data_IF_563102334584
#
_entry.id   IF_563102334584
#
_cell.length_a   1.000
_cell.length_b   1.000
_cell.length_c   1.000
_cell.angle_alpha   90.00
_cell.angle_beta   90.00
_cell.angle_gamma   90.00
#
_symmetry.space_group_name_H-M   'P 1'
#
loop_
_entity.id
_entity.type
_entity.pdbx_description
1 polymer ?
#
# COMPACT_ATOMS: atom_id res chain seq x y z
N UNK A 1 9.41 -18.86 -20.96
CA UNK A 1 10.74 -19.28 -20.84
C UNK A 1 11.48 -20.30 -21.26
N UNK A 2 12.25 -20.54 -21.94
CA UNK A 2 13.30 -21.40 -22.82
C UNK A 2 14.82 -21.54 -22.60
N UNK A 3 15.30 -22.16 -21.49
CA UNK A 3 16.92 -22.34 -21.37
C UNK A 3 17.88 -22.52 -22.58
N UNK A 4 18.56 -21.77 -22.90
CA UNK A 4 19.76 -21.88 -23.95
C UNK A 4 20.81 -22.34 -23.45
N UNK A 5 21.49 -21.63 -22.70
CA UNK A 5 22.84 -21.98 -22.40
C UNK A 5 23.41 -21.31 -20.81
N UNK A 6 23.95 -22.51 -19.68
CA UNK A 6 24.37 -22.00 -18.41
C UNK A 6 25.56 -22.42 -18.44
N UNK A 7 26.41 -21.11 -17.61
CA UNK A 7 27.64 -21.45 -17.63
C UNK A 7 28.11 -21.03 -15.95
N UNK A 8 28.76 -21.89 -15.12
CA UNK A 8 28.75 -22.06 -13.80
C UNK A 8 30.09 -21.64 -13.27
N UNK A 9 30.52 -21.03 -12.38
CA UNK A 9 32.12 -20.79 -11.83
C UNK A 9 31.67 -20.54 -10.71
N UNK A 10 32.84 -22.49 -9.57
CA UNK A 10 32.84 -22.23 -8.65
C UNK A 10 31.59 -22.21 -7.76
N UNK A 11 30.39 -23.25 -8.33
CA UNK A 11 28.68 -22.96 -7.34
C UNK A 11 28.96 -24.72 -7.22
N UNK A 12 28.89 -25.02 -5.41
CA UNK A 12 28.67 -26.05 -5.09
C UNK A 12 29.99 -26.78 -5.42
N UNK A 13 29.48 -28.17 -6.85
CA UNK A 13 30.45 -29.24 -7.19
C UNK A 13 31.01 -28.45 -8.07
N UNK A 14 30.72 -27.53 -8.88
CA UNK A 14 31.27 -26.95 -10.05
C UNK A 14 32.58 -25.86 -9.81
N UNK A 15 33.86 -26.13 -10.84
CA UNK A 15 34.66 -25.57 -10.51
C UNK A 15 34.75 -24.15 -11.45
N UNK A 16 36.26 -23.66 -11.56
CA UNK A 16 36.11 -22.55 -12.48
C UNK A 16 36.15 -22.56 -13.98
N UNK A 17 36.61 -24.13 -14.84
CA UNK A 17 36.90 -24.80 -15.84
C UNK A 17 35.47 -25.24 -16.36
N UNK A 18 34.71 -25.22 -16.06
CA UNK A 18 33.48 -25.89 -16.33
C UNK A 18 32.87 -25.58 -17.83
N UNK A 19 32.74 -26.90 -18.60
CA UNK A 19 32.25 -26.15 -20.45
C UNK A 19 30.50 -25.69 -20.15
N UNK A 20 30.43 -24.88 -20.73
CA UNK A 20 28.60 -24.25 -20.67
C UNK A 20 27.74 -25.46 -21.29
N UNK A 21 26.89 -25.72 -20.37
CA UNK A 21 25.34 -26.59 -20.40
C UNK A 21 25.15 -25.68 -21.42
N UNK A 22 24.89 -26.44 -23.17
CA UNK A 22 23.93 -25.99 -23.74
C UNK A 22 22.20 -26.70 -24.12
N UNK A 23 21.30 -25.99 -23.88
CA UNK A 23 20.67 -26.46 -24.25
C UNK A 23 19.95 -26.81 -25.25
N UNK A 24 20.05 -25.92 -26.01
CA UNK A 24 19.71 -26.58 -27.69
C UNK A 24 20.17 -27.65 -28.47
N UNK A 25 21.01 -28.44 -27.43
CA UNK A 25 21.54 -29.71 -27.93
C UNK A 25 20.26 -30.80 -28.01
N UNK A 26 19.31 -30.25 -26.84
CA UNK A 26 18.79 -31.66 -26.76
C UNK A 26 17.17 -30.63 -26.31
N UNK A 27 16.07 -31.63 -26.75
CA UNK A 27 14.77 -31.42 -26.37
C UNK A 27 14.60 -31.98 -24.85
N UNK A 28 14.89 -33.28 -24.72
CA UNK A 28 14.90 -33.73 -23.54
C UNK A 28 16.31 -34.35 -23.29
N UNK A 29 16.22 -34.35 -21.90
CA UNK A 29 17.76 -34.55 -20.89
C UNK A 29 17.60 -35.72 -19.97
N UNK A 30 18.11 -36.79 -19.80
CA UNK A 30 18.14 -37.35 -18.52
C UNK A 30 19.65 -37.08 -17.54
N UNK A 31 19.55 -36.77 -16.23
CA UNK A 31 20.62 -36.34 -15.43
C UNK A 31 20.56 -37.57 -14.73
N UNK A 32 21.85 -38.51 -15.25
CA UNK A 32 22.47 -39.68 -14.29
C UNK A 32 23.46 -39.80 -13.77
N UNK A 33 23.91 -40.00 -12.40
CA UNK A 33 25.23 -39.93 -11.88
C UNK A 33 24.81 -40.80 -10.35
N UNK A 34 26.21 -40.48 -9.47
CA UNK A 34 25.90 -41.03 -8.13
C UNK A 34 25.68 -39.79 -7.83
N UNK A 35 24.98 -40.11 -5.99
CA UNK A 35 24.51 -39.19 -5.30
C UNK A 35 25.99 -37.90 -5.20
N UNK A 36 26.08 -36.33 -4.85
CA UNK A 36 27.05 -35.74 -4.96
C UNK A 36 27.78 -35.22 -6.16
N UNK A 37 26.99 -35.83 -7.49
CA UNK A 37 27.80 -35.12 -8.59
C UNK A 37 27.24 -34.10 -9.20
N UNK A 38 26.76 -33.68 -8.14
CA UNK A 38 26.43 -32.09 -8.74
C UNK A 38 25.03 -32.34 -9.89
N UNK A 39 24.00 -33.02 -9.68
CA UNK A 39 22.83 -33.18 -10.50
C UNK A 39 21.92 -32.20 -10.26
N UNK A 40 21.30 -32.20 -8.71
CA UNK A 40 21.06 -31.19 -7.98
C UNK A 40 21.50 -29.98 -7.92
N UNK A 41 23.03 -29.34 -8.45
CA UNK A 41 23.63 -28.17 -8.45
C UNK A 41 23.19 -27.72 -9.60
N UNK A 42 23.01 -27.96 -10.52
CA UNK A 42 22.88 -27.39 -12.33
C UNK A 42 21.29 -26.37 -11.73
N UNK A 43 20.59 -27.73 -10.89
CA UNK A 43 18.98 -27.04 -10.62
C UNK A 43 18.78 -25.92 -10.08
N UNK A 44 19.84 -26.00 -8.75
CA UNK A 44 20.36 -24.67 -8.20
C UNK A 44 20.34 -23.95 -8.53
N UNK A 45 22.05 -23.69 -9.33
CA UNK A 45 22.24 -22.97 -10.13
C UNK A 45 21.20 -22.19 -11.33
N UNK A 46 19.77 -22.75 -11.58
CA UNK A 46 18.85 -22.00 -12.49
C UNK A 46 18.28 -21.32 -11.12
N UNK A 47 17.75 -21.59 -10.07
CA UNK A 47 16.81 -21.16 -9.29
C UNK A 47 17.53 -19.81 -8.64
N UNK A 48 18.63 -20.18 -8.72
CA UNK A 48 19.52 -19.12 -7.89
C UNK A 48 20.13 -17.56 -8.71
N UNK A 49 20.09 -17.98 -10.20
CA UNK A 49 20.83 -16.91 -11.10
C UNK A 49 20.04 -16.43 -11.42
N UNK A 50 18.29 -16.82 -11.07
CA UNK A 50 17.02 -16.09 -11.88
C UNK A 50 16.60 -15.48 -10.23
N UNK A 51 16.18 -15.55 -9.07
CA UNK A 51 15.30 -15.51 -7.58
C UNK A 51 16.51 -15.34 -6.88
N UNK A 52 18.25 -15.91 -7.23
CA UNK A 52 18.44 -15.85 -5.80
C UNK A 52 18.36 -16.75 -4.60
N UNK A 53 17.28 -17.77 -4.77
CA UNK A 53 16.76 -19.17 -4.05
C UNK A 53 17.68 -19.79 -4.54
N UNK A 54 17.18 -21.26 -3.35
CA UNK A 54 18.45 -22.10 -3.52
C UNK A 54 18.36 -23.11 -2.20
N UNK A 55 18.97 -23.94 -2.41
CA UNK A 55 19.32 -24.80 -0.91
C UNK A 55 19.95 -23.75 -0.21
N UNK A 56 19.69 -23.76 1.00
CA UNK A 56 20.12 -22.88 2.50
C UNK A 56 20.79 -24.28 3.48
N UNK A 57 21.75 -23.67 3.98
CA UNK A 57 21.87 -24.09 5.08
C UNK A 57 20.86 -24.19 6.44
N UNK A 58 20.64 -24.89 7.78
CA UNK A 58 19.64 -24.77 8.45
C UNK A 58 19.83 -23.54 9.45
N UNK A 59 20.90 -22.49 9.41
CA UNK A 59 20.77 -21.59 10.10
C UNK A 59 21.05 -20.12 9.12
N UNK A 60 21.12 -20.37 7.65
CA UNK A 60 21.61 -19.37 6.85
C UNK A 60 20.41 -18.27 6.26
N UNK A 61 19.86 -17.23 6.41
CA UNK A 61 18.79 -16.31 6.03
C UNK A 61 18.91 -16.38 3.94
N UNK A 62 20.06 -16.45 3.65
CA UNK A 62 20.30 -16.53 2.18
C UNK A 62 21.00 -17.78 1.84
N UNK A 63 20.72 -18.01 0.80
CA UNK A 63 21.10 -19.23 -0.11
C UNK A 63 23.16 -19.12 -0.25
N UNK A 64 23.19 -17.86 -0.65
CA UNK A 64 24.34 -17.49 -1.07
C UNK A 64 25.76 -18.26 -0.87
N UNK A 65 25.65 -18.03 0.46
CA UNK A 65 27.43 -18.74 1.01
C UNK A 65 27.16 -20.35 0.91
N UNK A 66 26.05 -20.92 1.32
CA UNK A 66 26.13 -22.33 1.66
C UNK A 66 26.00 -22.61 0.09
N UNK A 67 25.79 -22.05 -1.49
CA UNK A 67 25.77 -22.63 -2.56
C UNK A 67 27.24 -22.06 -2.95
N UNK A 68 28.62 -21.39 -2.71
CA UNK A 68 29.45 -21.28 -2.58
C UNK A 68 30.65 -22.52 -2.45
N UNK A 69 31.29 -22.78 -3.87
CA UNK A 69 32.14 -23.82 -3.37
C UNK A 69 33.24 -23.95 -2.41
N UNK A 70 33.32 -24.97 -1.84
CA UNK A 70 34.20 -24.51 -0.78
C UNK A 70 35.42 -24.71 -1.02
N UNK A 71 36.12 -23.47 -0.31
CA UNK A 71 37.94 -23.03 -0.03
C UNK A 71 37.70 -21.96 -1.71
N UNK A 72 36.56 -21.44 -2.45
CA UNK A 72 36.54 -20.36 -2.90
C UNK A 72 36.36 -19.35 -2.27
N UNK A 73 36.52 -17.91 -3.01
CA UNK A 73 35.70 -16.60 -2.59
C UNK A 73 35.02 -15.87 -3.60
N UNK A 74 34.75 -16.34 -4.78
CA UNK A 74 33.50 -16.17 -5.50
C UNK A 74 33.48 -16.92 -6.45
N UNK A 75 31.36 -17.00 -6.43
CA UNK A 75 31.07 -17.63 -7.63
C UNK A 75 30.03 -16.93 -8.38
N UNK A 76 30.06 -17.21 -9.82
CA UNK A 76 29.20 -17.19 -11.12
C UNK A 76 28.46 -18.07 -11.79
N UNK A 77 26.95 -17.64 -12.12
CA UNK A 77 25.96 -18.31 -12.36
C UNK A 77 25.54 -17.05 -13.95
N UNK A 78 25.60 -17.62 -14.94
CA UNK A 78 25.19 -17.23 -16.17
C UNK A 78 24.54 -17.77 -17.27
N UNK A 79 22.97 -17.26 -16.79
CA UNK A 79 22.17 -18.28 -17.57
C UNK A 79 21.86 -17.53 -18.44
N UNK A 80 21.40 -17.77 -19.90
CA UNK A 80 20.81 -17.15 -21.17
C UNK A 80 19.38 -18.15 -21.47
N UNK A 81 18.20 -17.62 -21.80
CA UNK A 81 17.10 -18.20 -22.05
C UNK A 81 16.26 -17.30 -23.16
N UNK A 82 15.44 -18.29 -24.05
CA UNK A 82 14.61 -17.20 -24.78
C UNK A 82 13.34 -16.98 -24.05
N UNK A 83 12.45 -15.82 -24.14
CA UNK A 83 10.95 -15.44 -23.81
C UNK A 83 10.20 -14.71 -24.66
N UNK A 84 9.30 -15.12 -24.87
CA UNK A 84 8.47 -14.19 -25.96
C UNK A 84 8.97 -14.09 -27.46
N UNK A 85 9.93 -14.50 -27.97
CA UNK A 85 10.74 -14.45 -28.99
C UNK A 85 12.37 -13.79 -28.98
N UNK A 86 12.18 -12.96 -27.12
CA UNK A 86 13.53 -12.12 -26.84
C UNK A 86 14.28 -13.15 -26.06
N UNK A 87 16.31 -13.06 -26.48
CA UNK A 87 17.01 -13.78 -26.40
C UNK A 87 17.50 -12.59 -24.68
N UNK A 88 17.26 -13.18 -23.33
CA UNK A 88 17.76 -12.23 -22.28
C UNK A 88 18.77 -13.38 -21.83
N UNK A 89 19.81 -12.57 -20.83
CA UNK A 89 20.77 -13.20 -20.24
C UNK A 89 21.12 -12.35 -18.76
N UNK A 90 20.98 -13.43 -17.69
CA UNK A 90 21.09 -12.92 -16.55
C UNK A 90 22.29 -13.51 -15.75
N UNK A 91 23.37 -12.43 -15.16
CA UNK A 91 24.38 -12.62 -15.00
C UNK A 91 24.72 -12.11 -13.30
N UNK A 92 24.36 -13.76 -12.05
CA UNK A 92 24.74 -13.53 -11.10
C UNK A 92 26.08 -14.31 -10.26
N UNK A 93 26.62 -13.18 -9.48
CA UNK A 93 28.06 -12.93 -8.75
C UNK A 93 27.69 -12.93 -7.34
N UNK A 94 28.24 -13.65 -6.59
CA UNK A 94 29.05 -13.64 -5.28
C UNK A 94 30.02 -13.56 -5.10
N UNK A 95 30.81 -12.69 -4.33
CA UNK A 95 32.01 -12.78 -3.62
C UNK A 95 32.29 -12.44 -1.82
N UNK A 96 32.87 -12.72 -1.61
CA UNK A 96 33.34 -13.08 -0.45
C UNK A 96 34.70 -11.98 -0.50
N UNK A 97 35.18 -10.80 0.73
CA UNK A 97 35.99 -10.38 1.03
C UNK A 97 35.97 -10.07 2.62
N UNK A 98 36.30 -10.57 3.10
CA UNK A 98 37.32 -10.82 4.23
C UNK A 98 36.17 -11.00 5.22
N UNK A 99 35.48 -9.81 5.89
CA UNK A 99 34.13 -9.72 6.63
C UNK A 99 32.71 -9.29 5.53
N UNK A 100 33.32 -8.94 5.09
CA UNK A 100 32.01 -8.22 3.77
C UNK A 100 31.96 -9.58 2.51
N UNK A 101 30.33 -9.09 2.19
CA UNK A 101 30.35 -10.27 1.11
C UNK A 101 28.99 -8.93 -0.04
N UNK A 102 29.43 -9.45 -1.07
CA UNK A 102 29.09 -8.44 -2.31
C UNK A 102 28.20 -9.67 -3.60
N UNK A 103 26.81 -9.21 -3.41
CA UNK A 103 25.98 -9.58 -4.58
C UNK A 103 26.16 -8.99 -5.93
N UNK A 104 26.03 -9.20 -6.71
CA UNK A 104 26.15 -8.49 -8.47
C UNK A 104 25.11 -9.63 -8.90
N UNK A 105 24.11 -8.59 -9.89
CA UNK A 105 23.14 -9.19 -10.29
C UNK A 105 22.97 -7.84 -11.68
N UNK A 106 23.16 -8.58 -12.89
CA UNK A 106 23.22 -8.17 -14.03
C UNK A 106 22.08 -8.77 -14.90
N UNK A 107 20.91 -7.87 -15.73
CA UNK A 107 20.02 -8.45 -16.47
C UNK A 107 20.55 -7.94 -18.11
N UNK A 108 20.39 -8.75 -19.19
CA UNK A 108 20.89 -7.69 -20.63
C UNK A 108 19.71 -8.76 -21.13
N UNK A 109 19.36 -7.98 -22.39
CA UNK A 109 18.68 -7.93 -23.50
C UNK A 109 19.60 -8.04 -25.04
N UNK A 110 19.63 -9.25 -25.56
CA UNK A 110 19.80 -9.21 -26.84
C UNK A 110 19.45 -8.71 -28.00
N UNK A 111 19.99 -7.67 -28.22
CA UNK A 111 19.76 -6.77 -29.88
C UNK A 111 20.39 -7.42 -30.84
N UNK A 112 19.10 -8.11 -31.54
CA UNK A 112 19.64 -9.14 -32.85
C UNK A 112 20.44 -7.81 -33.90
N UNK A 113 19.68 -6.19 -33.99
CA UNK A 113 20.62 -5.83 -35.42
C UNK A 113 21.74 -5.07 -34.70
N UNK A 114 22.08 -4.83 -33.40
CA UNK A 114 23.30 -4.75 -33.09
C UNK A 114 24.18 -6.07 -32.75
N UNK A 115 23.83 -7.01 -32.88
CA UNK A 115 24.67 -8.23 -32.35
C UNK A 115 25.26 -8.38 -31.30
N UNK A 116 24.49 -7.59 -29.76
CA UNK A 116 24.86 -7.31 -28.72
C UNK A 116 24.07 -7.48 -27.85
N UNK A 117 24.30 -7.43 -26.27
CA UNK A 117 23.81 -7.53 -24.97
C UNK A 117 23.93 -5.77 -25.05
N UNK A 118 22.17 -5.52 -24.32
CA UNK A 118 22.28 -4.55 -24.05
C UNK A 118 21.73 -4.64 -22.36
N UNK A 119 22.06 -3.35 -21.40
CA UNK A 119 21.89 -3.80 -20.50
C UNK A 119 20.46 -3.35 -20.05
N UNK A 120 20.08 -4.06 -19.39
CA UNK A 120 18.60 -4.06 -18.56
C UNK A 120 18.86 -3.72 -16.81
N UNK A 121 19.76 -3.68 -16.62
CA UNK A 121 20.56 -4.06 -15.01
C UNK A 121 19.95 -1.86 -14.66
N UNK A 122 19.24 -2.16 -13.50
CA UNK A 122 19.77 -1.41 -12.42
C UNK A 122 20.71 -0.88 -11.83
N UNK A 123 20.79 0.28 -11.00
CA UNK A 123 21.75 0.26 -9.90
C UNK A 123 21.87 -0.31 -8.33
N UNK A 124 20.57 -0.56 -8.35
CA UNK A 124 20.09 -1.50 -7.05
C UNK A 124 19.61 -2.99 -7.86
N UNK A 125 19.97 -3.52 -6.78
CA UNK A 125 20.07 -5.52 -7.03
C UNK A 125 19.09 -5.84 -7.06
N UNK A 126 17.89 -5.10 -6.03
CA UNK A 126 16.83 -5.02 -5.60
C UNK A 126 15.68 -4.81 -6.73
N UNK A 127 15.80 -3.51 -7.92
CA UNK A 127 15.75 -3.44 -8.50
C UNK A 127 15.54 -3.70 -9.65
N UNK A 128 16.58 -4.44 -9.99
CA UNK A 128 17.08 -5.39 -11.07
C UNK A 128 16.39 -6.62 -10.98
N UNK A 129 15.98 -7.22 -9.71
CA UNK A 129 15.42 -8.75 -9.07
C UNK A 129 14.00 -8.04 -9.74
N UNK A 130 13.16 -6.90 -9.39
CA UNK A 130 12.05 -6.84 -9.51
C UNK A 130 11.82 -6.57 -11.44
N UNK A 131 12.50 -6.23 -11.88
CA UNK A 131 12.47 -6.13 -13.28
C UNK A 131 12.81 -7.55 -14.37
N UNK A 132 13.24 -8.79 -13.12
CA UNK A 132 14.03 -10.20 -13.82
C UNK A 132 11.83 -10.61 -13.59
N UNK A 133 12.05 -10.47 -12.48
CA UNK A 133 10.58 -10.79 -11.92
C UNK A 133 8.97 -10.55 -12.96
N UNK A 134 9.20 -9.17 -13.21
CA UNK A 134 8.01 -8.71 -14.00
C UNK A 134 8.43 -8.78 -15.16
N UNK A 135 9.64 -9.17 -15.89
CA UNK A 135 10.08 -9.68 -17.43
C UNK A 135 9.50 -11.09 -17.76
N UNK A 136 9.64 -11.82 -16.45
CA UNK A 136 9.45 -13.53 -16.56
C UNK A 136 7.76 -13.13 -16.06
N UNK A 137 7.45 -12.79 -15.67
CA UNK A 137 5.82 -12.71 -15.14
C UNK A 137 6.12 -14.02 -13.95
N UNK A 138 6.87 -14.99 -13.21
CA UNK A 138 7.49 -15.76 -12.88
C UNK A 138 8.03 -15.91 -11.58
N UNK A 139 7.49 -15.59 -10.66
CA UNK A 139 8.29 -15.76 -9.03
C UNK A 139 8.79 -17.14 -8.81
N UNK A 140 9.58 -16.94 -7.77
CA UNK A 140 10.64 -18.66 -7.33
C UNK A 140 9.11 -19.31 -6.78
N UNK A 141 7.98 -19.08 -5.88
CA UNK A 141 7.41 -19.85 -5.50
C UNK A 141 6.39 -20.58 -6.68
N UNK A 142 5.71 -20.08 -7.58
CA UNK A 142 5.40 -19.82 -8.77
C UNK A 142 6.02 -21.11 -9.97
N UNK A 143 7.59 -20.99 -9.82
CA UNK A 143 8.47 -21.61 -10.48
C UNK A 143 8.53 -23.04 -10.10
N UNK A 144 8.55 -23.37 -8.61
CA UNK A 144 9.08 -24.78 -8.15
C UNK A 144 7.99 -25.13 -7.70
N UNK A 145 6.47 -24.26 -7.97
CA UNK A 145 5.00 -25.37 -7.96
C UNK A 145 4.70 -25.91 -9.12
N UNK A 146 5.03 -25.49 -9.94
CA UNK A 146 4.40 -25.05 -11.70
C UNK A 146 5.88 -25.94 -12.38
N UNK A 147 6.52 -25.37 -13.13
CA UNK A 147 8.09 -25.68 -14.43
C UNK A 147 8.84 -26.77 -13.23
N UNK A 148 9.18 -26.71 -12.09
CA UNK A 148 10.17 -27.50 -11.10
C UNK A 148 9.35 -28.18 -10.29
N UNK A 149 9.49 -29.53 -10.86
CA UNK A 149 9.16 -30.43 -9.87
C UNK A 149 10.62 -30.90 -9.10
N UNK A 150 10.45 -30.65 -7.56
CA UNK A 150 11.15 -31.06 -6.90
C UNK A 150 11.10 -32.88 -6.28
N UNK A 151 12.15 -33.51 -6.23
CA UNK A 151 11.99 -34.98 -5.89
C UNK A 151 11.52 -34.74 -4.15
N UNK A 152 10.56 -35.67 -4.18
CA UNK A 152 9.51 -35.79 -3.18
C UNK A 152 8.53 -34.64 -2.95
N UNK A 153 8.38 -34.05 -3.67
CA UNK A 153 7.52 -32.62 -3.46
C UNK A 153 6.36 -32.49 -4.51
N UNK A 154 6.68 -33.89 -5.50
CA UNK A 154 5.54 -33.94 -6.22
C UNK A 154 3.92 -34.04 -5.75
N UNK A 155 3.98 -34.62 -4.29
CA UNK A 155 2.71 -34.60 -3.65
C UNK A 155 2.39 -32.85 -2.83
N UNK A 156 3.74 -32.37 -2.55
CA UNK A 156 3.06 -30.88 -2.06
C UNK A 156 2.39 -30.27 -2.85
N UNK A 157 1.87 -30.05 -4.09
CA UNK A 157 0.61 -29.52 -4.39
C UNK A 157 -1.05 -30.42 -4.08
N UNK A 158 -0.40 -32.04 -4.57
CA UNK A 158 -1.68 -32.66 -3.69
C UNK A 158 -1.93 -33.09 -2.78
N UNK A 159 -1.30 -32.34 -1.61
CA UNK A 159 -1.44 -32.70 -0.12
C UNK A 159 -1.80 -31.07 0.44
N UNK A 160 -1.45 -29.83 -0.39
CA UNK A 160 -1.89 -28.76 -0.44
C UNK A 160 -3.46 -28.80 -0.11
N UNK A 161 -4.21 -28.00 0.52
CA UNK A 161 -5.43 -27.64 1.02
C UNK A 161 -6.38 -27.03 -0.30
N UNK A 162 -7.87 -27.03 -0.88
CA UNK A 162 -8.12 -26.12 -1.43
C UNK A 162 -8.36 -24.84 -1.72
N UNK A 163 -7.90 -24.38 -0.25
CA UNK A 163 -7.51 -22.86 -0.70
C UNK A 163 -5.46 -22.43 -1.38
N UNK A 164 -5.10 -23.15 -0.27
CA UNK A 164 -3.55 -23.09 -1.36
C UNK A 164 -3.25 -23.93 -2.40
N UNK A 165 -4.26 -24.55 -2.72
CA UNK A 165 -3.91 -25.07 -4.76
C UNK A 165 -4.36 -23.71 -5.35
N UNK A 166 -5.31 -23.34 -4.98
CA UNK A 166 -6.27 -21.88 -5.31
C UNK A 166 -5.55 -21.06 -5.44
N UNK A 167 -4.71 -20.58 -4.09
CA UNK A 167 -3.81 -19.46 -4.17
C UNK A 167 -2.12 -19.80 -4.96
N UNK A 168 -1.64 -20.88 -5.32
CA UNK A 168 -0.73 -21.28 -6.30
C UNK A 168 -1.11 -21.25 -7.82
N UNK A 169 -2.40 -21.65 -8.05
CA UNK A 169 -2.93 -21.63 -9.52
C UNK A 169 -3.24 -20.42 -9.91
N UNK A 170 -3.39 -19.52 -8.84
CA UNK A 170 -3.67 -17.85 -9.06
C UNK A 170 -2.89 -16.95 -9.29
N UNK A 171 -1.38 -17.40 -8.35
CA UNK A 171 -0.36 -17.36 -8.71
C UNK A 171 0.26 -18.06 -10.26
N UNK A 172 0.26 -19.04 -10.69
CA UNK A 172 0.52 -19.08 -11.77
C UNK A 172 0.02 -18.50 -13.08
N UNK A 173 -1.24 -18.46 -13.24
CA UNK A 173 -2.55 -17.54 -13.88
C UNK A 173 -2.21 -16.02 -13.71
N UNK A 174 -1.22 -15.56 -13.17
CA UNK A 174 -1.15 -14.14 -12.79
C UNK A 174 -2.30 -13.67 -12.08
N UNK A 175 -3.63 -14.22 -11.68
CA UNK A 175 -4.38 -13.47 -10.92
C UNK A 175 -4.54 -12.68 -10.09
N UNK A 176 -2.86 -12.28 -9.39
CA UNK A 176 -2.94 -11.21 -8.08
C UNK A 176 -2.88 -9.78 -8.57
N UNK A 177 -3.45 -10.34 -10.21
CA UNK A 177 -3.69 -8.41 -10.43
C UNK A 177 -4.93 -8.28 -9.59
N UNK A 178 -6.09 -9.30 -10.12
CA UNK A 178 -7.81 -9.24 -9.81
C UNK A 178 -7.71 -9.20 -8.15
N UNK A 179 -7.41 -9.37 -7.34
CA UNK A 179 -6.88 -9.40 -5.95
C UNK A 179 -6.61 -7.81 -5.68
N UNK A 180 -5.74 -7.34 -6.46
CA UNK A 180 -5.28 -6.06 -6.28
C UNK A 180 -6.41 -4.80 -6.34
N UNK A 181 -7.48 -5.06 -7.87
CA UNK A 181 -8.46 -4.53 -8.03
C UNK A 181 -9.64 -4.69 -7.17
N UNK A 182 -9.98 -5.90 -6.37
CA UNK A 182 -10.82 -5.93 -5.78
C UNK A 182 -10.38 -5.25 -4.44
N UNK A 183 -8.85 -5.22 -4.06
CA UNK A 183 -8.86 -4.12 -2.86
C UNK A 183 -9.06 -3.12 -3.21
N UNK A 184 -8.41 -2.15 -4.26
CA UNK A 184 -8.70 -0.87 -4.34
C UNK A 184 -10.27 -0.79 -4.43
N UNK A 185 -11.28 -1.48 -5.26
CA UNK A 185 -12.39 -1.35 -5.09
C UNK A 185 -13.39 -1.13 -3.82
N UNK A 186 -12.72 -2.01 -2.67
CA UNK A 186 -12.97 -2.19 -1.91
C UNK A 186 -12.59 -0.50 -0.81
N UNK A 187 -11.34 -0.59 -0.92
CA UNK A 187 -11.40 1.09 -0.52
C UNK A 187 -11.92 2.14 -0.72
N UNK A 188 -12.16 2.45 -2.54
CA UNK A 188 -13.29 3.29 -2.37
C UNK A 188 -14.28 3.16 -2.32
N UNK A 189 -15.59 1.89 -1.98
CA UNK A 189 -16.30 1.83 -2.10
C UNK A 189 -16.69 2.30 -0.04
N UNK A 190 -15.62 1.93 0.64
CA UNK A 190 -15.43 2.31 2.18
C UNK A 190 -14.92 3.66 2.27
N UNK A 191 -14.48 4.65 1.18
CA UNK A 191 -14.93 5.71 0.93
C UNK A 191 -16.07 6.94 0.99
N UNK A 192 -16.60 5.99 0.22
CA UNK A 192 -18.27 6.68 -0.70
C UNK A 192 -19.08 6.42 0.30
N UNK A 193 -18.98 5.03 1.18
CA UNK A 193 -20.16 4.66 2.76
C UNK A 193 -19.85 5.91 3.30
N UNK A 194 -18.74 6.62 3.93
CA UNK A 194 -18.41 7.00 4.91
C UNK A 194 -18.76 8.68 4.33
N UNK A 195 -18.61 8.88 3.17
CA UNK A 195 -19.44 10.26 2.65
C UNK A 195 -21.15 10.22 2.64
N UNK A 196 -21.32 8.78 2.26
CA UNK A 196 -22.94 8.70 2.59
C UNK A 196 -23.13 9.09 4.06
N UNK A 197 -22.63 8.37 4.81
CA UNK A 197 -22.83 8.40 6.42
C UNK A 197 -22.81 10.13 6.95
N UNK A 198 -22.30 10.89 6.06
CA UNK A 198 -21.33 12.10 6.77
C UNK A 198 -22.70 13.05 6.34
N UNK A 199 -23.29 13.04 4.76
CA UNK A 199 -24.26 13.43 4.14
C UNK A 199 -25.35 13.14 4.90
N UNK A 200 -26.31 11.64 5.19
CA UNK A 200 -26.99 12.01 6.02
C UNK A 200 -27.54 12.02 7.46
N UNK A 201 -25.97 11.98 8.33
CA UNK A 201 -25.90 12.53 9.26
C UNK A 201 -26.38 13.97 9.28
N UNK A 202 -26.06 15.04 8.43
CA UNK A 202 -26.22 16.05 8.37
C UNK A 202 -28.05 16.58 7.42
N UNK A 203 -28.09 15.83 6.54
CA UNK A 203 -29.55 16.15 6.39
C UNK A 203 -30.16 15.70 7.61
N UNK A 204 -30.30 14.87 8.06
CA UNK A 204 -30.83 14.56 9.24
C UNK A 204 -31.35 16.05 10.49
N UNK A 205 -29.69 16.24 10.89
CA UNK A 205 -29.63 17.23 11.58
C UNK A 205 -30.63 18.50 10.85
N UNK A 206 -30.25 19.21 9.58
CA UNK A 206 -31.16 19.81 9.03
C UNK A 206 -32.51 19.90 9.01
N UNK A 207 -32.91 18.37 9.17
CA UNK A 207 -34.37 18.00 9.11
C UNK A 207 -35.10 18.46 10.22
N UNK A 208 -34.63 18.14 11.34
CA UNK A 208 -34.41 18.40 12.58
C UNK A 208 -34.52 20.07 12.89
N UNK A 209 -33.71 20.73 12.63
CA UNK A 209 -34.08 22.36 12.44
C UNK A 209 -34.91 22.92 12.06
N UNK A 210 -35.25 22.58 10.89
CA UNK A 210 -36.11 22.78 10.20
C UNK A 210 -37.87 22.80 10.79
N UNK A 211 -37.60 21.53 11.30
CA UNK A 211 -39.17 20.89 12.17
C UNK A 211 -39.36 22.23 13.13
N UNK A 212 -38.16 22.99 13.84
CA UNK A 212 -38.25 23.62 14.66
C UNK A 212 -39.08 25.20 14.59
N UNK A 213 -38.70 25.40 13.26
CA UNK A 213 -38.75 26.86 12.94
C UNK A 213 -40.21 27.54 12.81
N UNK A 214 -41.16 26.72 12.92
CA UNK A 214 -42.67 27.06 13.16
C UNK A 214 -42.57 27.69 14.79
N UNK A 215 -42.29 26.77 15.42
CA UNK A 215 -42.07 26.81 16.81
C UNK A 215 -41.49 27.61 16.99
N UNK A 216 -40.42 28.07 16.59
CA UNK A 216 -39.45 29.42 17.14
C UNK A 216 -40.27 30.79 16.38
N UNK A 217 -40.96 30.34 15.13
CA UNK A 217 -41.54 31.58 14.66
C UNK A 217 -42.76 32.34 15.61
N UNK A 218 -43.38 31.37 15.77
CA UNK A 218 -44.58 31.58 17.39
C UNK A 218 -44.01 31.89 18.35
N UNK A 219 -42.86 31.71 18.71
CA UNK A 219 -42.11 32.45 19.99
C UNK A 219 -41.77 33.39 19.85
N UNK A 220 -40.87 33.69 18.26
CA UNK A 220 -41.01 35.29 18.53
C UNK A 220 -42.11 35.89 17.96
N UNK A 221 -43.15 35.80 17.64
CA UNK A 221 -44.20 36.82 17.64
C UNK A 221 -44.84 36.68 19.07
N UNK A 222 -44.87 35.73 19.81
CA UNK A 222 -45.58 36.16 21.40
C UNK A 222 -44.22 37.39 21.99
N UNK A 223 -43.13 36.45 21.65
CA UNK A 223 -42.23 37.71 22.19
C UNK A 223 -42.53 39.08 22.04
N UNK A 224 -42.20 39.47 20.40
CA UNK A 224 -42.63 40.89 20.01
C UNK A 224 -44.07 40.97 20.81
N UNK A 225 -45.06 40.33 20.80
CA UNK A 225 -46.18 40.94 21.11
C UNK A 225 -46.47 41.18 22.97
N UNK A 226 -45.90 40.42 23.58
CA UNK A 226 -45.04 40.91 24.68
C UNK A 226 -44.55 42.21 25.12
N UNK A 227 -43.54 42.25 24.09
CA UNK A 227 -43.01 43.11 24.03
C UNK A 227 -43.45 44.83 23.73
N UNK A 228 -44.24 44.77 22.53
CA UNK A 228 -45.06 45.50 22.45
C UNK A 228 -46.15 45.99 23.53
N UNK A 229 -46.53 44.85 24.16
CA UNK A 229 -47.60 45.45 24.90
C UNK A 229 -46.70 45.95 26.51
N UNK A 230 -45.27 45.80 26.56
CA UNK A 230 -45.05 45.79 28.08
C UNK A 230 -43.94 47.34 27.53
N UNK A 231 -43.86 47.77 26.23
CA UNK A 231 -43.56 49.26 26.26
C UNK A 231 -44.80 49.69 26.06
N UNK A 232 -45.89 49.76 25.58
CA UNK A 232 -46.63 50.63 25.61
C UNK A 232 -47.38 50.84 27.62
N UNK A 233 -47.14 49.85 28.34
CA UNK A 233 -47.53 50.11 29.65
C UNK A 233 -46.56 51.10 30.18
N UNK A 234 -45.07 50.99 30.35
CA UNK A 234 -44.25 51.45 30.22
C UNK A 234 -44.66 53.21 29.89
N UNK A 235 -44.81 53.56 28.65
CA UNK A 235 -45.09 54.98 28.26
C UNK A 235 -46.14 55.51 28.82
N UNK A 236 -47.42 54.69 29.52
CA UNK A 236 -48.02 55.19 29.87
C UNK A 236 -48.16 55.23 31.38
N UNK A 237 -46.97 54.65 31.80
CA UNK A 237 -46.56 54.79 33.31
C UNK A 237 -45.98 56.35 33.34
N UNK A 238 -44.57 56.51 32.48
CA UNK A 238 -44.34 57.31 32.10
C UNK A 238 -45.11 58.87 32.12
N UNK A 239 -45.82 58.70 31.30
CA UNK A 239 -46.82 59.68 31.13
C UNK A 239 -47.69 60.38 32.49
N UNK A 240 -48.53 59.38 33.25
CA UNK A 240 -48.73 59.23 34.22
C UNK A 240 -47.30 59.96 35.17
N UNK A 241 -46.48 59.71 35.35
CA UNK A 241 -45.24 59.73 36.25
C UNK A 241 -45.28 61.60 36.02
N UNK A 242 -45.26 61.93 34.44
CA UNK A 242 -45.07 63.39 34.60
C UNK A 242 -46.21 64.25 34.98
N UNK A 243 -47.37 63.87 34.82
CA UNK A 243 -48.44 64.50 34.95
C UNK A 243 -48.52 64.77 36.72
N UNK A 244 -47.97 63.74 37.53
CA UNK A 244 -47.34 63.68 38.50
C UNK A 244 -46.60 64.53 39.54
N UNK A 245 -45.11 64.43 38.64
CA UNK A 245 -44.53 66.18 39.05
C UNK A 245 -44.96 67.26 38.60
N UNK A 246 -45.65 66.86 37.89
CA UNK A 246 -46.32 68.77 37.00
C UNK A 246 -47.03 68.93 38.29
N UNK A 247 -47.90 67.93 38.70
CA UNK A 247 -49.00 68.32 39.81
C UNK A 247 -47.79 68.84 41.01
N UNK A 248 -47.36 67.63 41.54
CA UNK A 248 -46.21 67.86 42.48
C UNK A 248 -45.59 69.70 42.85
N UNK A 249 -44.60 69.53 41.43
CA UNK A 249 -44.36 70.97 40.97
C UNK A 249 -45.27 72.59 41.58
N UNK A 250 -46.61 72.08 41.09
CA UNK A 250 -47.49 73.22 41.51
C UNK A 250 -47.70 73.09 42.94
N UNK A 251 -48.07 72.14 43.56
CA UNK A 251 -48.82 72.28 44.72
C UNK A 251 -47.35 72.61 45.76
N UNK A 252 -46.24 72.32 45.54
CA UNK A 252 -44.94 72.70 46.03
C UNK A 252 -44.49 74.37 45.84
N UNK A 253 -45.57 74.85 44.31
CA UNK A 253 -44.99 76.48 44.49
C UNK A 253 -46.52 76.83 45.52
N UNK A 254 -47.45 76.79 44.97
CA UNK A 254 -48.80 77.00 46.31
C UNK A 254 -48.38 76.89 47.33
N UNK A 255 -47.47 75.96 47.66
CA UNK A 255 -47.08 75.70 49.29
C UNK A 255 -46.20 77.02 49.97
N UNK A 256 -45.37 77.48 48.70
CA UNK A 256 -44.27 78.17 49.27
C UNK A 256 -44.83 79.56 48.87
N UNK A 257 -45.51 80.40 48.32
CA UNK A 257 -47.13 81.18 47.98
C UNK A 257 -47.69 81.07 49.70
N UNK A 258 -47.85 80.25 49.54
CA UNK A 258 -49.03 80.23 51.03
C UNK A 258 -47.85 80.93 52.73
N UNK A 259 -46.59 79.98 52.38
CA UNK A 259 -45.34 80.13 53.47
C UNK A 259 -45.00 81.99 53.03
N UNK A 260 -44.84 82.72 52.08
CA UNK A 260 -44.45 83.59 52.30
C UNK A 260 -45.66 84.83 52.30
N UNK A 261 -47.12 84.31 51.98
CA UNK A 261 -47.88 84.67 52.68
C UNK A 261 -48.11 85.18 54.35
N UNK A 262 -47.87 84.25 55.35
CA UNK A 262 -47.83 83.52 56.34
C UNK A 262 -47.01 84.76 56.39
N UNK A 263 -45.72 84.51 56.46
CA UNK A 263 -44.39 85.62 56.38
C UNK A 263 -44.75 87.02 56.63
N UNK A 264 -45.82 87.53 55.44
CA UNK A 264 -46.29 88.44 55.54
C UNK A 264 -47.07 89.10 56.34
N UNK A 265 -47.62 88.38 57.34
CA UNK A 265 -48.53 88.39 58.48
C UNK A 265 -48.21 88.26 59.69
N UNK A 266 -46.98 87.67 59.79
CA UNK A 266 -46.06 87.93 61.09
C UNK A 266 -45.57 89.23 60.81
#
# INVERSE_FOLDING_TARGET
MIPVKLNLKNFLSYGEEVPPLDFTQFHIACLSGANGQGKSALLDALTWSIWGEGRKGSQEKKADNSLLRTGQKDMQVEFIFDLEGDRYRIIRSFSHAGKSSRVSLEFQAYDQKGNKYISLTYPSTRETQERIIKTLKLDYQTFINSAFILQGRIDEFSRKTARERKEVLSEILGLSHYDELTNLAKTYLKEINNIIMTKDSRLEYIAQELAQVDFYKGKIKELSDSHSRISQKIKEKEEQINKLKERAGFLQHKSEEFDELIRRIE
#
